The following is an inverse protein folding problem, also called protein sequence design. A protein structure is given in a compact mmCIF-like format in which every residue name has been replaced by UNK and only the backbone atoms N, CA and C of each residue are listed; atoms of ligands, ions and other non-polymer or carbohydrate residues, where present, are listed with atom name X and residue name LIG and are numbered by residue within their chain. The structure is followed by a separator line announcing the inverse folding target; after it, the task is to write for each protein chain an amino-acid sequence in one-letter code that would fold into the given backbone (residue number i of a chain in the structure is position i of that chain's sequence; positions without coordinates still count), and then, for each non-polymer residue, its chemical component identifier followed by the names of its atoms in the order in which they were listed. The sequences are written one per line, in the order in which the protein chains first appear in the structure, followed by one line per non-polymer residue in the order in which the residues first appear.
data_IF_256274750823
#
_entry.id   IF_256274750823
#
_cell.length_a   1.000
_cell.length_b   1.000
_cell.length_c   1.000
_cell.angle_alpha   90.00
_cell.angle_beta   90.00
_cell.angle_gamma   90.00
#
_symmetry.space_group_name_H-M   'P 1'
#
loop_
_entity.id
_entity.type
_entity.pdbx_description
1 polymer ?
#
# COMPACT_ATOMS: atom_id res chain seq x y z
N UNK A 1 38.96 -10.25 -10.86
CA UNK A 1 37.68 -10.63 -10.53
C UNK A 1 37.53 -11.09 -9.00
N UNK A 2 36.79 -9.83 -8.17
CA UNK A 2 36.80 -10.42 -7.10
C UNK A 2 35.35 -11.12 -6.90
N UNK A 3 35.22 -12.26 -6.86
CA UNK A 3 34.01 -13.07 -6.53
C UNK A 3 33.46 -13.00 -5.14
N UNK A 4 32.36 -11.51 -4.79
CA UNK A 4 31.88 -11.17 -3.91
C UNK A 4 31.19 -12.62 -3.63
N UNK A 5 31.30 -13.65 -2.70
CA UNK A 5 30.07 -14.73 -2.04
C UNK A 5 28.89 -14.32 -1.79
N UNK A 6 28.47 -14.49 -2.86
CA UNK A 6 26.73 -14.57 -2.57
C UNK A 6 26.26 -15.10 -1.77
N UNK A 7 25.62 -14.72 -0.80
CA UNK A 7 25.46 -15.32 0.68
C UNK A 7 23.96 -15.65 0.52
N UNK A 8 23.44 -17.05 0.81
CA UNK A 8 21.99 -17.36 0.20
C UNK A 8 20.88 -17.01 1.62
N UNK A 9 19.77 -16.48 1.50
CA UNK A 9 19.15 -15.77 2.19
C UNK A 9 18.18 -17.32 2.85
N UNK A 10 17.79 -17.52 4.03
CA UNK A 10 17.15 -18.89 4.52
C UNK A 10 16.98 -18.48 6.14
N UNK A 11 15.29 -18.66 6.61
CA UNK A 11 14.83 -18.76 7.78
C UNK A 11 13.69 -18.19 7.55
N UNK A 12 13.01 -17.82 8.82
CA UNK A 12 11.90 -17.89 8.91
C UNK A 12 11.90 -16.26 9.23
N UNK A 13 10.67 -15.34 8.98
CA UNK A 13 10.35 -14.03 8.82
C UNK A 13 8.82 -13.97 8.66
N UNK A 14 8.70 -12.72 10.22
CA UNK A 14 7.58 -12.13 10.33
C UNK A 14 7.57 -10.86 9.73
N UNK A 15 5.92 -10.89 8.69
CA UNK A 15 6.01 -9.29 7.96
C UNK A 15 5.94 -8.41 8.38
N UNK A 16 5.81 -7.05 8.40
CA UNK A 16 5.25 -6.04 9.21
C UNK A 16 3.69 -6.54 9.24
N UNK A 17 2.91 -5.84 9.69
CA UNK A 17 1.38 -5.60 9.60
C UNK A 17 1.31 -4.84 8.53
N UNK A 18 0.20 -5.13 7.28
CA UNK A 18 -0.24 -4.66 6.12
C UNK A 18 -0.86 -2.91 6.60
N UNK A 19 -0.18 -1.78 5.85
CA UNK A 19 -0.16 -0.64 5.79
C UNK A 19 -2.01 0.07 5.75
N UNK A 20 -2.56 -1.25 4.65
CA UNK A 20 -4.08 -0.41 4.17
C UNK A 20 -5.31 -1.23 5.29
N UNK A 21 -4.36 -2.09 5.74
CA UNK A 21 -5.36 -2.80 7.12
C UNK A 21 -5.50 -1.53 7.90
N UNK A 22 -3.94 -1.56 8.45
CA UNK A 22 -3.85 -0.66 9.47
C UNK A 22 -4.34 0.90 10.03
N UNK A 23 -3.99 0.76 8.58
CA UNK A 23 -5.14 2.57 8.57
C UNK A 23 -6.55 2.35 8.49
N UNK A 24 -6.99 1.38 8.28
CA UNK A 24 -8.29 1.17 8.31
C UNK A 24 -9.09 0.64 10.46
N UNK A 25 -8.33 0.00 10.01
CA UNK A 25 -8.71 -0.29 11.77
C UNK A 25 -8.86 0.62 12.56
N UNK A 26 -7.24 1.58 12.50
CA UNK A 26 -8.04 2.89 13.18
C UNK A 26 -9.27 3.74 12.88
N UNK A 27 -9.34 3.79 11.30
CA UNK A 27 -10.51 4.57 10.63
C UNK A 27 -11.58 4.45 11.45
N UNK A 28 -12.14 2.79 11.05
CA UNK A 28 -13.19 2.24 11.71
C UNK A 28 -13.14 1.90 13.23
N UNK A 29 -12.31 1.43 13.40
CA UNK A 29 -12.53 1.53 14.95
C UNK A 29 -12.97 2.53 15.46
N UNK A 30 -12.32 3.97 15.31
CA UNK A 30 -13.09 5.13 15.67
C UNK A 30 -14.46 5.94 15.29
N UNK A 31 -14.48 5.19 14.44
CA UNK A 31 -16.21 5.04 14.18
C UNK A 31 -16.76 4.71 14.84
N UNK A 32 -16.35 3.11 15.13
CA UNK A 32 -17.24 2.25 16.11
C UNK A 32 -17.58 2.54 17.54
N UNK A 33 -19.00 1.65 17.57
CA UNK A 33 -19.43 2.17 19.43
C UNK A 33 -18.51 1.01 20.07
N UNK A 34 -18.11 1.17 21.04
CA UNK A 34 -16.89 0.53 21.80
C UNK A 34 -15.75 0.36 21.85
N UNK A 35 -15.16 -0.72 22.02
CA UNK A 35 -13.49 -0.67 22.38
C UNK A 35 -13.40 -1.51 20.80
N UNK A 36 -12.52 -1.20 19.93
CA UNK A 36 -11.51 -2.21 19.31
C UNK A 36 -9.80 -1.88 19.62
N UNK A 37 -9.45 -3.45 19.87
CA UNK A 37 -8.39 -3.88 19.92
C UNK A 37 -7.02 -4.67 18.71
N UNK A 38 -6.34 -3.91 18.68
CA UNK A 38 -6.04 -4.06 16.97
C UNK A 38 -4.42 -4.67 16.89
N UNK A 39 -3.99 -5.71 17.19
CA UNK A 39 -2.38 -6.61 16.99
C UNK A 39 -1.76 -6.99 15.57
N UNK A 40 -0.62 -6.84 16.03
CA UNK A 40 0.34 -6.51 15.07
C UNK A 40 0.13 -5.56 13.98
N UNK A 41 -0.02 -4.56 14.80
CA UNK A 41 -0.47 -2.96 13.84
C UNK A 41 1.12 -2.45 13.29
N UNK A 42 1.07 -1.78 11.66
CA UNK A 42 2.47 -1.54 11.31
C UNK A 42 2.20 -0.10 12.52
N UNK A 43 3.58 0.27 13.02
CA UNK A 43 4.28 0.98 13.83
C UNK A 43 4.91 2.25 12.65
N UNK A 44 4.49 2.43 11.07
CA UNK A 44 5.08 3.16 10.39
C UNK A 44 4.68 4.70 10.19
N UNK A 45 5.34 5.19 9.66
CA UNK A 45 5.00 6.94 10.10
C UNK A 45 3.46 6.87 9.31
N UNK A 46 3.22 6.80 8.24
CA UNK A 46 1.79 6.73 7.68
C UNK A 46 0.71 6.20 8.42
N UNK A 47 1.05 5.32 9.18
CA UNK A 47 -0.06 4.88 10.12
C UNK A 47 -0.23 5.20 11.20
N UNK A 48 0.81 6.04 11.73
CA UNK A 48 0.85 6.62 12.70
C UNK A 48 0.31 8.50 12.40
N UNK A 49 0.27 8.86 11.64
CA UNK A 49 -0.41 10.34 11.16
C UNK A 49 -1.72 10.03 11.31
N UNK A 50 -1.79 8.38 11.29
CA UNK A 50 -3.63 8.24 11.03
C UNK A 50 -4.13 8.43 12.45
N UNK A 51 -3.31 7.66 13.32
CA UNK A 51 -3.74 7.97 14.67
C UNK A 51 -3.27 9.43 15.11
N UNK A 52 -2.71 10.01 15.05
CA UNK A 52 -2.32 11.68 15.34
C UNK A 52 -3.62 12.31 14.61
N UNK A 53 -4.07 12.12 13.66
CA UNK A 53 -5.49 12.86 13.19
C UNK A 53 -6.69 12.48 13.84
N UNK A 54 -6.98 11.42 14.21
CA UNK A 54 -8.29 10.69 14.83
C UNK A 54 -8.29 10.55 16.71
N UNK A 55 -6.90 11.36 17.02
CA UNK A 55 -6.44 11.71 18.49
C UNK A 55 -6.79 13.20 18.91
N UNK A 56 -6.60 14.39 17.29
CA UNK A 56 -7.13 15.43 17.28
C UNK A 56 -8.62 15.54 17.21
N UNK A 57 -9.09 14.56 16.44
CA UNK A 57 -10.58 14.52 16.37
C UNK A 57 -11.24 13.96 17.79
N UNK A 58 -10.83 13.74 18.49
CA UNK A 58 -11.06 13.45 20.09
C UNK A 58 -11.38 12.10 20.42
N UNK A 59 -10.66 11.23 19.62
CA UNK A 59 -10.76 9.87 19.84
C UNK A 59 -9.90 9.30 20.86
N UNK A 60 -9.90 8.59 21.90
CA UNK A 60 -9.02 8.11 22.94
C UNK A 60 -7.99 6.75 21.99
N UNK A 61 -7.20 6.52 21.83
CA UNK A 61 -5.84 5.68 21.39
C UNK A 61 -5.26 5.39 22.26
N UNK A 62 -4.82 4.47 22.37
CA UNK A 62 -3.59 3.73 23.50
C UNK A 62 -2.85 3.18 22.15
N UNK A 63 -2.02 3.27 22.08
CA UNK A 63 -0.95 2.66 21.69
C UNK A 63 0.44 2.13 22.30
N UNK A 64 0.13 1.01 21.91
CA UNK A 64 1.78 0.15 23.30
C UNK A 64 2.38 -0.51 21.63
N UNK A 65 3.52 -1.17 21.74
CA UNK A 65 4.30 -1.85 20.54
C UNK A 65 3.48 -3.13 20.24
N UNK A 66 2.78 -3.81 20.66
CA UNK A 66 2.19 -4.94 21.07
C UNK A 66 1.05 -4.78 20.52
N UNK A 67 0.20 -3.84 20.82
CA UNK A 67 -1.46 -3.53 20.64
C UNK A 67 -2.56 -1.84 20.46
N UNK A 68 -2.51 -2.05 19.55
CA UNK A 68 -3.51 -0.80 20.31
C UNK A 68 -4.96 -0.96 20.32
N UNK A 69 -5.55 0.22 21.28
CA UNK A 69 -6.57 0.13 21.85
C UNK A 69 -7.34 1.23 21.54
N UNK A 70 -8.31 1.40 20.75
CA UNK A 70 -9.39 2.72 20.01
C UNK A 70 -10.88 2.69 20.79
N UNK A 71 -10.87 3.71 21.71
CA UNK A 71 -11.87 3.56 22.21
C UNK A 71 -12.70 4.68 21.35
N UNK A 72 -13.76 4.01 20.46
CA UNK A 72 -14.70 4.35 19.62
C UNK A 72 -16.03 5.20 19.81
N UNK A 73 -16.15 6.36 19.27
CA UNK A 73 -17.44 6.57 19.35
C UNK A 73 -18.83 6.96 18.83
N UNK A 74 -19.04 5.99 17.85
CA UNK A 74 -19.92 6.01 16.87
C UNK A 74 -19.14 7.25 15.53
N UNK A 75 -20.33 6.60 14.36
CA UNK A 75 -20.03 7.70 13.17
C UNK A 75 -20.16 9.23 13.64
N UNK A 76 -20.93 9.88 14.49
CA UNK A 76 -21.17 11.30 14.76
C UNK A 76 -20.17 11.76 15.98
N UNK A 77 -19.67 10.36 16.29
CA UNK A 77 -18.75 10.94 17.89
C UNK A 77 -17.61 11.66 17.47
N UNK A 78 -16.59 12.25 16.39
CA UNK A 78 -16.53 12.94 16.25
C UNK A 78 -15.91 14.13 16.76
N UNK A 79 -15.57 15.29 17.14
CA UNK A 79 -14.60 16.37 17.73
C UNK A 79 -14.39 17.50 16.77
N UNK A 80 -14.74 18.22 16.60
CA UNK A 80 -14.08 19.44 15.88
C UNK A 80 -12.57 19.43 15.88
N UNK A 81 -11.43 19.61 15.10
CA UNK A 81 -10.23 19.68 16.01
C UNK A 81 -9.63 20.96 16.08
N UNK A 82 -8.69 21.27 17.07
CA UNK A 82 -8.53 22.51 17.73
C UNK A 82 -7.05 23.00 16.18
N UNK A 83 -6.71 22.20 15.56
CA UNK A 83 -5.27 22.45 14.67
C UNK A 83 -5.76 21.62 13.73
N UNK A 84 -4.91 22.13 12.72
CA UNK A 84 -4.72 21.58 11.16
C UNK A 84 -4.47 20.04 11.36
N UNK A 85 -4.83 19.58 10.38
CA UNK A 85 -5.04 17.53 10.72
C UNK A 85 -3.63 17.21 10.01
N UNK A 86 -2.54 16.87 10.23
CA UNK A 86 -0.78 16.40 9.74
C UNK A 86 -1.34 15.23 9.21
N UNK A 87 -1.30 14.57 7.80
CA UNK A 87 -1.54 13.89 7.78
C UNK A 87 0.22 12.89 7.05
N UNK A 88 0.99 13.78 7.03
CA UNK A 88 2.70 13.27 7.16
C UNK A 88 2.33 12.63 5.41
N UNK A 89 3.56 12.12 5.29
CA UNK A 89 3.56 11.50 3.77
C UNK A 89 2.22 10.75 2.91
N UNK A 90 1.12 10.58 4.12
CA UNK A 90 0.25 9.62 4.04
C UNK A 90 -1.00 9.86 3.22
N UNK A 91 -0.51 9.86 1.55
CA UNK A 91 -1.77 9.90 0.75
C UNK A 91 -3.19 8.95 1.19
N UNK A 92 -3.20 7.68 1.90
CA UNK A 92 -4.14 7.20 2.30
C UNK A 92 -4.86 7.56 3.33
N UNK A 93 -4.32 8.14 4.53
CA UNK A 93 -4.76 9.29 5.28
C UNK A 93 -5.55 10.15 4.79
N UNK A 94 -5.05 10.94 4.29
CA UNK A 94 -5.44 11.75 3.64
C UNK A 94 -6.96 11.85 2.67
N UNK A 95 -6.66 10.99 1.55
CA UNK A 95 -7.92 10.54 1.01
C UNK A 95 -8.87 9.78 1.69
N UNK A 96 -8.78 9.19 2.78
CA UNK A 96 -10.01 8.24 3.33
C UNK A 96 -10.48 8.96 4.27
N UNK A 97 -9.40 10.01 5.16
CA UNK A 97 -9.90 11.20 5.85
C UNK A 97 -11.45 11.77 5.41
N UNK A 98 -10.60 12.48 4.29
CA UNK A 98 -12.00 13.43 3.56
C UNK A 98 -12.97 12.48 3.39
N UNK A 99 -13.51 11.81 3.06
CA UNK A 99 -14.71 11.03 3.00
C UNK A 99 -15.54 10.80 4.28
N UNK A 100 -14.59 10.73 5.42
CA UNK A 100 -15.50 10.78 6.72
C UNK A 100 -15.82 12.13 7.29
N UNK A 101 -14.88 13.02 7.11
CA UNK A 101 -15.12 14.81 7.24
C UNK A 101 -16.06 15.55 6.60
N UNK A 102 -15.92 14.51 5.39
CA UNK A 102 -17.51 15.15 4.66
C UNK A 102 -18.59 15.34 5.37
N UNK A 103 -19.08 13.97 6.13
CA UNK A 103 -19.55 14.20 6.83
C UNK A 103 -20.40 14.24 8.71
N UNK A 104 -19.04 15.19 8.33
CA UNK A 104 -18.97 15.69 10.25
C UNK A 104 -19.84 16.74 10.15
N UNK A 105 -20.05 17.45 11.20
CA UNK A 105 -21.59 18.84 11.31
C UNK A 105 -20.14 20.13 11.63
N UNK A 106 -18.85 19.86 11.44
CA UNK A 106 -17.47 21.10 12.10
C UNK A 106 -16.92 21.07 10.50
N UNK A 107 -15.66 22.26 10.16
CA UNK A 107 -14.88 22.31 9.43
C UNK A 107 -13.80 21.71 9.84
N UNK A 108 -12.95 21.36 9.14
CA UNK A 108 -11.80 20.71 9.70
C UNK A 108 -10.71 21.08 8.16
N UNK A 109 -9.11 21.21 8.70
CA UNK A 109 -7.95 21.12 6.94
C UNK A 109 -7.02 20.06 7.42
N UNK A 110 -7.27 19.53 6.12
CA UNK A 110 -6.14 18.40 5.88
C UNK A 110 -4.77 19.29 5.09
N UNK A 111 -3.79 18.75 6.10
CA UNK A 111 -2.28 19.11 5.20
C UNK A 111 -1.87 17.71 5.29
N UNK A 112 0.08 17.88 4.54
CA UNK A 112 0.77 16.89 4.75
C UNK A 112 1.96 17.52 4.63
N UNK A 113 3.00 16.57 4.22
CA UNK A 113 4.91 17.06 3.67
C UNK A 113 4.31 17.49 2.47
N UNK A 114 5.77 18.06 1.95
CA UNK A 114 5.81 18.67 0.63
C UNK A 114 5.46 17.70 -0.46
N UNK A 115 5.62 16.26 -0.27
CA UNK A 115 4.59 15.29 -1.34
C UNK A 115 3.62 15.09 -1.08
N UNK A 116 3.03 15.30 -0.32
CA UNK A 116 1.72 15.32 -0.15
C UNK A 116 1.16 16.35 -0.88
N UNK A 117 1.38 17.59 -0.46
CA UNK A 117 0.76 19.11 -0.99
C UNK A 117 1.23 19.07 -2.50
N UNK A 118 1.79 18.71 -3.30
CA UNK A 118 1.69 18.31 -4.74
C UNK A 118 1.14 17.34 -5.72
N UNK A 119 0.66 16.30 -4.56
CA UNK A 119 -0.24 15.21 -5.08
C UNK A 119 -1.59 15.40 -5.30
N UNK A 120 -2.51 15.12 -6.71
CA UNK A 120 -3.55 15.36 -7.13
C UNK A 120 -4.62 14.92 -6.23
N UNK A 121 -5.32 15.63 -5.73
CA UNK A 121 -6.38 15.28 -4.49
C UNK A 121 -7.77 15.85 -5.62
N UNK A 122 -8.04 16.08 -6.69
CA UNK A 122 -9.14 16.31 -7.74
C UNK A 122 -9.82 15.15 -7.76
N UNK A 123 -9.54 13.64 -8.00
CA UNK A 123 -9.90 12.25 -7.96
C UNK A 123 -10.77 12.04 -6.65
N UNK A 124 -10.71 12.55 -5.78
CA UNK A 124 -11.66 12.29 -4.72
C UNK A 124 -12.55 13.86 -4.78
N UNK A 125 -12.09 14.87 -4.67
CA UNK A 125 -12.87 16.51 -4.22
C UNK A 125 -14.33 15.99 -5.05
N UNK A 126 -13.82 15.56 -6.58
CA UNK A 126 -14.83 15.49 -7.52
C UNK A 126 -16.42 14.74 -7.31
N UNK A 127 -16.12 13.17 -6.46
CA UNK A 127 -16.98 12.50 -6.43
C UNK A 127 -17.59 12.85 -4.98
N UNK A 128 -17.00 13.43 -3.79
CA UNK A 128 -16.94 13.98 -2.79
C UNK A 128 -17.91 15.01 -3.01
N UNK A 129 -17.81 15.87 -4.09
CA UNK A 129 -18.47 16.77 -3.91
C UNK A 129 -19.67 16.84 -5.14
N UNK A 130 -20.39 15.71 -5.81
CA UNK A 130 -21.51 15.26 -6.22
C UNK A 130 -22.20 14.60 -5.03
N UNK A 131 -21.86 14.16 -4.17
CA UNK A 131 -22.11 13.79 -2.85
C UNK A 131 -22.85 14.63 -2.15
N UNK A 132 -22.35 15.96 -2.46
CA UNK A 132 -22.84 17.14 -1.60
C UNK A 132 -21.97 17.85 -0.72
N UNK A 133 -20.73 17.16 -0.43
CA UNK A 133 -19.13 17.70 0.12
C UNK A 133 -18.81 18.91 -0.17
N UNK A 134 -18.79 20.06 1.01
CA UNK A 134 -17.88 21.23 0.48
C UNK A 134 -16.23 21.06 0.73
N UNK A 135 -15.90 20.95 -0.18
CA UNK A 135 -14.23 20.65 -0.13
C UNK A 135 -13.84 21.19 -0.76
N UNK A 136 -12.59 22.10 -0.20
CA UNK A 136 -12.04 23.07 -1.18
C UNK A 136 -10.34 22.41 -0.80
N UNK A 137 -9.37 22.77 -2.40
CA UNK A 137 -8.29 23.08 -1.88
C UNK A 137 -8.03 24.60 -1.61
N UNK A 138 -6.77 24.83 -0.84
CA UNK A 138 -6.98 25.86 -0.36
C UNK A 138 -5.70 27.05 -1.01
N UNK A 139 -5.01 26.27 -1.68
CA UNK A 139 -4.49 27.05 -3.23
C UNK A 139 -4.97 26.89 -4.34
N UNK A 140 -5.56 26.69 -4.44
CA UNK A 140 -7.02 26.00 -5.69
C UNK A 140 -6.12 25.38 -7.11
N UNK A 141 -5.64 24.28 -6.42
CA UNK A 141 -4.08 23.96 -7.03
C UNK A 141 -4.66 22.93 -6.85
N UNK A 142 -5.79 21.84 -6.42
CA UNK A 142 -6.33 20.70 -6.26
C UNK A 142 -5.32 19.56 -5.78
N UNK A 143 -4.69 19.91 -5.39
CA UNK A 143 -3.85 19.51 -3.86
C UNK A 143 -3.81 19.96 -2.28
N UNK A 144 -3.47 19.28 -1.62
CA UNK A 144 -3.58 20.03 -0.22
C UNK A 144 -2.51 20.94 0.12
N UNK A 145 -3.34 21.52 0.94
CA UNK A 145 -3.75 21.33 2.22
C UNK A 145 -5.66 21.38 1.68
N UNK A 146 -6.33 20.66 2.45
CA UNK A 146 -7.68 20.22 1.98
C UNK A 146 -8.41 21.04 3.06
N UNK A 147 -9.61 22.35 2.68
CA UNK A 147 -10.58 23.07 3.44
C UNK A 147 -11.91 21.59 3.41
N UNK A 148 -12.48 21.41 4.24
CA UNK A 148 -13.63 20.21 4.46
C UNK A 148 -14.71 20.75 5.42
N UNK A 149 -15.63 21.33 4.85
CA UNK A 149 -16.63 21.59 6.09
C UNK A 149 -17.95 20.71 5.73
N UNK A 150 -18.31 20.50 6.90
CA UNK A 150 -19.01 19.06 7.15
C UNK A 150 -20.10 19.60 6.71
N UNK A 151 -20.94 18.69 5.96
CA UNK A 151 -22.12 18.63 4.96
C UNK A 151 -23.12 17.74 4.87
N UNK A 152 -24.53 17.94 5.15
CA UNK A 152 -25.53 16.77 4.39
C UNK A 152 -24.98 15.62 3.03
N UNK A 153 -24.67 14.59 3.07
CA UNK A 153 -24.51 14.10 2.11
C UNK A 153 -25.53 13.19 1.37
N UNK A 154 -25.40 12.88 0.33
CA UNK A 154 -26.70 11.67 -0.66
C UNK A 154 -25.74 10.93 -1.15
N UNK A 155 -26.05 9.97 -1.41
CA UNK A 155 -25.49 8.64 -1.63
C UNK A 155 -25.42 8.68 -3.43
N UNK A 156 -24.83 8.26 -4.13
CA UNK A 156 -24.83 7.92 -5.54
C UNK A 156 -24.23 7.22 -5.94
N UNK A 157 -24.28 6.83 -7.71
CA UNK A 157 -23.76 5.74 -8.34
C UNK A 157 -22.99 6.53 -9.15
N UNK A 158 -21.62 6.51 -8.19
CA UNK A 158 -20.23 6.28 -8.82
C UNK A 158 -19.37 6.07 -9.82
N UNK A 159 -19.31 6.02 -11.47
CA UNK A 159 -18.21 5.48 -12.15
C UNK A 159 -17.14 5.95 -12.34
N UNK A 160 -16.11 5.27 -11.41
CA UNK A 160 -14.55 5.77 -11.45
C UNK A 160 -14.40 5.34 -12.93
N UNK A 161 -13.13 6.44 -13.52
CA UNK A 161 -12.41 6.34 -14.71
C UNK A 161 -11.01 5.25 -14.43
N UNK A 162 -10.69 5.10 -13.37
CA UNK A 162 -9.65 4.18 -13.09
C UNK A 162 -10.14 3.12 -11.64
N UNK A 163 -9.49 2.32 -11.86
CA UNK A 163 -9.32 1.32 -10.64
C UNK A 163 -8.22 1.96 -9.31
N UNK A 164 -9.34 2.47 -8.03
CA UNK A 164 -8.18 2.59 -7.31
C UNK A 164 -9.19 2.86 -5.90
N UNK A 165 -8.46 1.64 -5.21
CA UNK A 165 -9.23 1.38 -3.75
C UNK A 165 -9.38 2.68 -3.11
N UNK A 166 -8.13 3.71 -3.66
CA UNK A 166 -8.41 5.15 -2.38
C UNK A 166 -9.79 5.92 -2.76
N UNK A 167 -9.76 6.05 -4.35
CA UNK A 167 -10.93 6.72 -4.54
C UNK A 167 -12.13 5.68 -3.82
N UNK A 168 -12.28 4.67 -4.25
CA UNK A 168 -13.34 3.98 -3.56
C UNK A 168 -13.84 4.14 -2.27
N UNK A 169 -12.74 3.71 -1.14
CA UNK A 169 -12.40 3.91 -0.03
C UNK A 169 -13.13 5.35 0.57
N UNK A 170 -13.02 6.83 -0.33
CA UNK A 170 -12.70 7.74 0.30
C UNK A 170 -14.85 8.16 -0.05
N UNK A 171 -15.35 7.63 -0.91
CA UNK A 171 -16.66 7.38 -1.24
C UNK A 171 -17.45 7.02 -0.33
N UNK A 172 -16.79 5.45 -0.15
CA UNK A 172 -18.09 4.56 0.95
C UNK A 172 -17.60 5.36 2.49
N UNK A 173 -16.04 5.67 2.45
CA UNK A 173 -16.90 6.43 3.39
C UNK A 173 -17.49 7.49 4.04
N UNK A 174 -17.41 8.35 2.81
CA UNK A 174 -18.26 9.91 3.01
C UNK A 174 -19.99 8.63 2.53
N UNK A 175 -19.95 7.70 2.79
CA UNK A 175 -21.06 6.88 2.38
C UNK A 175 -21.87 6.24 3.64
N UNK A 176 -21.31 6.53 4.35
CA UNK A 176 -21.28 6.19 6.34
C UNK A 176 -22.35 6.98 6.11
N UNK A 177 -22.39 8.18 6.02
CA UNK A 177 -23.05 9.34 6.50
C UNK A 177 -24.41 9.69 5.48
N UNK A 178 -24.42 9.32 4.12
CA UNK A 178 -24.91 10.16 3.26
C UNK A 178 -27.01 9.44 3.35
N UNK A 179 -27.50 10.23 2.91
CA UNK A 179 -28.96 9.47 2.42
C UNK A 179 -29.06 8.84 1.34
N UNK A 180 -29.43 7.65 1.63
CA UNK A 180 -29.60 6.82 0.36
C UNK A 180 -28.45 6.17 -0.07
N UNK A 181 -28.60 4.57 -0.50
CA UNK A 181 -27.18 3.76 -0.97
C UNK A 181 -26.33 4.49 -1.77
N UNK A 182 -25.08 4.27 -1.43
CA UNK A 182 -23.77 4.62 -2.02
C UNK A 182 -22.81 3.23 -2.81
N UNK A 183 -22.53 3.58 -4.32
CA UNK A 183 -22.62 2.57 -5.29
C UNK A 183 -20.97 3.16 -5.85
N UNK A 184 -20.02 2.30 -6.06
CA UNK A 184 -18.64 2.70 -6.74
C UNK A 184 -18.72 1.38 -8.01
N UNK A 185 -18.54 1.80 -8.85
CA UNK A 185 -18.06 0.91 -10.07
C UNK A 185 -16.98 1.19 -10.83
N UNK A 186 -15.78 0.42 -10.79
CA UNK A 186 -14.68 0.33 -11.39
C UNK A 186 -14.57 -0.48 -12.28
N UNK A 187 -13.45 -0.03 -13.57
CA UNK A 187 -13.10 -0.52 -14.59
C UNK A 187 -12.30 -2.34 -14.47
N UNK A 188 -11.69 -1.74 -13.01
CA UNK A 188 -11.46 -3.42 -12.84
C UNK A 188 -11.49 -3.11 -11.12
N UNK A 189 -11.60 -4.19 -10.49
CA UNK A 189 -11.48 -4.81 -9.06
C UNK A 189 -10.46 -4.32 -8.54
N UNK A 190 -10.45 -3.45 -7.63
CA UNK A 190 -9.16 -2.63 -6.88
C UNK A 190 -9.42 -3.32 -5.26
N UNK A 191 -8.16 -3.10 -5.23
CA UNK A 191 -8.25 -3.69 -3.36
C UNK A 191 -9.53 -3.47 -2.53
N UNK A 192 -10.10 -4.54 -1.71
CA UNK A 192 -11.26 -4.70 -0.83
C UNK A 192 -11.65 -4.33 0.27
N UNK A 193 -10.14 -3.97 0.51
CA UNK A 193 -10.21 -4.19 2.27
C UNK A 193 -10.86 -3.36 2.74
N UNK A 194 -11.79 -1.98 2.11
CA UNK A 194 -12.73 -1.27 3.17
C UNK A 194 -13.98 -1.97 2.71
N UNK A 195 -14.64 -2.72 2.00
CA UNK A 195 -15.84 -3.52 1.53
C UNK A 195 -15.59 -4.97 3.03
N UNK A 196 -14.96 -5.28 3.25
CA UNK A 196 -14.87 -6.75 3.90
C UNK A 196 -14.40 -6.12 5.21
N UNK A 197 -13.73 -5.11 5.95
CA UNK A 197 -13.28 -4.47 7.06
C UNK A 197 -14.80 -3.42 7.19
N UNK A 198 -15.54 -3.04 6.55
CA UNK A 198 -17.03 -2.24 6.90
C UNK A 198 -17.89 -2.95 7.41
N UNK A 199 -17.63 -4.32 6.52
CA UNK A 199 -18.76 -5.98 6.17
C UNK A 199 -18.17 -6.37 8.03
N UNK A 200 -17.38 -6.68 8.49
CA UNK A 200 -16.70 -7.23 9.72
C UNK A 200 -17.01 -6.01 10.80
N UNK A 201 -16.94 -4.56 10.82
CA UNK A 201 -17.48 -4.01 11.90
C UNK A 201 -19.09 -3.77 11.50
N UNK A 202 -19.89 -4.19 10.80
CA UNK A 202 -21.27 -4.38 10.69
C UNK A 202 -21.90 -3.17 9.88
N UNK A 203 -21.06 -3.01 8.98
CA UNK A 203 -22.00 -2.22 7.61
C UNK A 203 -22.31 -3.08 6.73
N UNK A 204 -23.41 -2.64 5.82
CA UNK A 204 -24.38 -3.86 5.04
C UNK A 204 -23.26 -3.15 3.57
N UNK A 205 -22.29 -4.12 3.32
CA UNK A 205 -21.51 -3.76 2.14
C UNK A 205 -21.31 -5.00 1.40
N UNK A 206 -21.89 -4.95 -0.02
CA UNK A 206 -21.95 -6.11 -0.85
C UNK A 206 -20.83 -5.63 -2.62
N UNK A 207 -20.24 -6.48 -2.90
CA UNK A 207 -19.54 -6.33 -4.82
C UNK A 207 -20.69 -6.93 -5.36
N UNK A 208 -20.72 -6.45 -6.15
CA UNK A 208 -21.86 -6.73 -7.66
C UNK A 208 -20.64 -6.61 -8.62
N UNK A 209 -19.90 -7.58 -9.17
CA UNK A 209 -18.72 -7.39 -10.57
C UNK A 209 -17.64 -6.67 -9.88
N UNK A 210 -17.81 -5.32 -10.59
CA UNK A 210 -16.86 -4.60 -10.13
C UNK A 210 -17.40 -3.13 -8.92
N UNK A 211 -18.25 -3.46 -8.99
CA UNK A 211 -19.49 -2.30 -8.27
C UNK A 211 -19.45 -3.23 -6.45
N UNK A 212 -18.95 -2.11 -5.82
CA UNK A 212 -19.37 -1.98 -4.53
C UNK A 212 -19.92 -1.26 -4.28
N UNK A 213 -21.23 -1.61 -3.12
CA UNK A 213 -22.42 -1.01 -2.51
C UNK A 213 -22.73 -0.88 -1.18
N UNK A 214 -22.67 -0.08 -0.45
CA UNK A 214 -22.79 0.33 0.68
C UNK A 214 -24.12 0.82 1.07
N UNK A 215 -24.87 -0.27 1.78
CA UNK A 215 -25.75 0.52 2.58
C UNK A 215 -26.17 1.85 3.89
N UNK A 216 -26.74 3.13 3.26
CA UNK A 216 -26.79 4.27 4.24
C UNK A 216 -26.91 3.68 6.03
N UNK A 217 -26.07 4.96 6.45
CA UNK A 217 -26.54 4.44 8.35
C UNK A 217 -26.47 3.83 9.22
N UNK A 218 -24.71 2.53 8.61
CA UNK A 218 -24.55 1.69 9.68
C UNK A 218 -24.17 2.13 11.11
N UNK A 219 -25.15 0.76 11.88
CA UNK A 219 -24.60 0.88 13.01
C UNK A 219 -22.66 0.13 13.32
N UNK A 220 -21.70 0.63 13.66
CA UNK A 220 -20.51 -0.17 13.31
C UNK A 220 -19.87 -0.28 14.83
N UNK A 221 -19.47 -1.55 15.17
CA UNK A 221 -19.25 -2.13 16.36
C UNK A 221 -17.96 -2.52 16.63
N UNK A 222 -17.37 -2.41 17.89
CA UNK A 222 -15.55 -2.48 18.03
C UNK A 222 -15.56 -4.32 17.76
N UNK A 223 -14.25 -3.96 17.34
CA UNK A 223 -13.87 -5.52 16.65
C UNK A 223 -12.43 -5.74 17.10
N UNK A 224 -12.28 -7.52 17.40
CA UNK A 224 -10.82 -7.99 17.76
C UNK A 224 -10.30 -7.77 16.18
N UNK A 225 -8.94 -7.15 15.71
CA UNK A 225 -8.64 -7.31 14.67
C UNK A 225 -7.06 -7.70 14.47
N UNK A 226 -6.70 -9.23 14.08
CA UNK A 226 -5.18 -9.05 13.89
C UNK A 226 -4.64 -9.11 12.44
N UNK A 227 -3.83 -7.87 12.43
CA UNK A 227 -3.76 -7.27 11.36
C UNK A 227 -2.51 -8.68 10.40
N UNK A 228 -2.54 -9.23 8.83
CA UNK A 228 -1.90 -9.78 8.50
C UNK A 228 -0.52 -9.28 8.39
N UNK A 229 0.16 -9.71 7.59
CA UNK A 229 1.64 -9.27 6.83
C UNK A 229 1.33 -8.53 5.73
N UNK A 230 1.54 -7.61 5.72
CA UNK A 230 1.54 -6.53 4.41
C UNK A 230 2.45 -7.69 3.06
N UNK A 231 1.53 -7.91 1.84
CA UNK A 231 2.01 -8.54 0.78
C UNK A 231 3.15 -7.62 0.44
N UNK A 232 2.82 -6.21 0.12
CA UNK A 232 3.58 -5.59 -0.28
C UNK A 232 5.03 -5.67 0.34
N UNK A 233 5.45 -5.32 1.42
CA UNK A 233 6.36 -5.87 2.38
C UNK A 233 7.32 -7.35 2.01
N UNK A 234 6.25 -8.21 1.97
CA UNK A 234 6.77 -9.47 1.72
C UNK A 234 7.32 -9.48 0.27
N UNK A 235 7.12 -8.67 -0.37
CA UNK A 235 7.22 -9.24 -2.23
C UNK A 235 8.83 -9.10 -2.45
N UNK A 236 9.29 -7.99 -1.23
CA UNK A 236 10.95 -7.73 -1.52
C UNK A 236 11.76 -9.41 -0.91
N UNK A 237 11.10 -9.61 0.15
CA UNK A 237 11.65 -10.93 0.27
C UNK A 237 11.38 -12.50 -0.40
N UNK A 238 10.31 -12.07 -0.76
CA UNK A 238 9.74 -12.95 -2.17
C UNK A 238 10.92 -12.83 -3.45
N UNK A 239 11.04 -11.48 -3.63
CA UNK A 239 12.21 -11.66 -4.96
C UNK A 239 13.70 -11.51 -4.78
N UNK A 240 14.01 -11.16 -3.32
CA UNK A 240 14.82 -12.06 -2.67
C UNK A 240 15.12 -13.56 -2.83
N UNK A 241 14.83 -14.33 -2.47
CA UNK A 241 14.49 -15.81 -2.12
C UNK A 241 14.22 -16.33 -3.47
N UNK A 242 13.87 -15.64 -5.31
CA UNK A 242 13.64 -16.13 -5.97
C UNK A 242 14.58 -15.97 -6.07
N UNK A 243 15.93 -14.46 -6.36
CA UNK A 243 16.81 -14.35 -7.04
C UNK A 243 17.92 -14.96 -6.36
N UNK A 244 18.19 -14.75 -5.06
CA UNK A 244 19.46 -15.43 -4.81
C UNK A 244 19.68 -16.34 -5.05
N UNK A 245 20.59 -17.40 -5.49
CA UNK A 245 21.02 -18.44 -5.34
C UNK A 245 21.62 -19.24 -4.11
N UNK A 246 20.33 -20.62 -4.13
CA UNK A 246 20.24 -21.43 -2.84
C UNK A 246 19.71 -20.91 -1.56
N UNK A 247 18.89 -19.82 -1.73
CA UNK A 247 18.21 -19.34 -0.77
C UNK A 247 16.72 -20.07 -0.61
N UNK A 248 16.04 -20.21 1.04
CA UNK A 248 15.17 -20.66 1.03
C UNK A 248 14.49 -20.14 2.25
N UNK A 249 13.15 -19.37 1.75
CA UNK A 249 12.86 -18.30 3.07
C UNK A 249 11.16 -18.46 3.43
N UNK A 250 10.70 -18.52 4.33
CA UNK A 250 9.37 -18.90 4.86
C UNK A 250 8.90 -17.74 5.75
N UNK A 251 8.19 -16.80 4.97
CA UNK A 251 7.15 -15.56 5.40
C UNK A 251 6.15 -15.94 5.76
N UNK A 252 5.83 -15.73 6.97
CA UNK A 252 4.83 -15.67 8.06
C UNK A 252 3.76 -14.81 8.01
N UNK A 253 2.44 -15.75 7.95
CA UNK A 253 0.65 -15.19 8.33
C UNK A 253 0.81 -13.59 7.25
N UNK A 254 1.24 -14.24 6.04
CA UNK A 254 1.00 -12.97 4.77
C UNK A 254 -0.65 -13.06 4.36
N UNK A 255 -0.65 -11.57 4.60
CA UNK A 255 -1.80 -11.75 3.45
C UNK A 255 -2.40 -11.91 1.77
N UNK A 256 -3.16 -12.95 1.93
CA UNK A 256 -2.83 -13.02 0.24
C UNK A 256 -4.54 -12.75 -0.44
N UNK A 257 -4.89 -11.68 0.08
CA UNK A 257 -6.26 -11.39 -0.89
C UNK A 257 -5.90 -11.45 -2.21
N UNK A 258 -6.81 -11.78 -2.72
CA UNK A 258 -6.86 -12.12 -4.55
C UNK A 258 -6.91 -10.88 -5.07
N UNK A 259 -7.44 -9.88 -4.62
CA UNK A 259 -7.03 -8.19 -5.11
C UNK A 259 -5.74 -7.61 -4.35
N UNK A 260 -4.77 -8.30 -3.86
CA UNK A 260 -3.35 -7.94 -3.95
C UNK A 260 -2.70 -8.92 -4.29
N UNK A 261 -2.96 -9.84 -4.86
CA UNK A 261 -1.86 -11.22 -4.58
C UNK A 261 -0.85 -11.25 -6.06
N UNK A 262 -1.44 -9.91 -6.78
CA UNK A 262 -0.37 -10.39 -8.14
C UNK A 262 0.97 -10.50 -8.07
N UNK A 263 1.49 -10.08 -6.95
CA UNK A 263 3.07 -10.46 -7.31
C UNK A 263 3.01 -12.53 -7.04
N UNK A 264 2.38 -12.92 -6.23
CA UNK A 264 2.63 -14.66 -6.56
C UNK A 264 1.95 -14.81 -7.60
N UNK A 265 1.18 -14.28 -7.98
CA UNK A 265 0.67 -14.77 -9.61
C UNK A 265 2.10 -14.71 -10.93
N UNK A 266 2.64 -13.44 -10.66
CA UNK A 266 3.80 -12.54 -11.56
C UNK A 266 4.84 -13.71 -11.32
N UNK A 267 5.04 -14.28 -9.83
CA UNK A 267 6.17 -15.22 -9.20
C UNK A 267 6.23 -16.07 -9.99
N UNK A 268 4.67 -16.72 -10.17
CA UNK A 268 4.43 -17.94 -10.85
C UNK A 268 4.53 -18.27 -12.30
N UNK A 269 4.04 -17.16 -12.81
CA UNK A 269 4.28 -17.14 -14.53
C UNK A 269 5.28 -16.78 -14.77
N UNK A 270 6.40 -16.48 -14.05
CA UNK A 270 7.57 -16.14 -14.42
C UNK A 270 8.67 -17.47 -13.65
N UNK A 271 8.03 -18.67 -13.36
CA UNK A 271 8.77 -19.64 -13.45
C UNK A 271 9.05 -19.73 -11.34
N UNK A 272 8.67 -18.74 -11.03
CA UNK A 272 9.00 -18.80 -9.33
C UNK A 272 8.71 -19.98 -8.49
N UNK A 273 9.60 -20.47 -7.76
CA UNK A 273 9.14 -21.68 -6.89
C UNK A 273 8.68 -20.92 -5.45
N UNK A 274 7.45 -20.83 -5.65
CA UNK A 274 6.29 -19.93 -4.49
C UNK A 274 5.43 -21.11 -3.90
N UNK A 275 5.46 -21.16 -2.36
CA UNK A 275 4.09 -22.11 -2.11
C UNK A 275 3.60 -22.07 -1.29
N UNK A 276 2.20 -21.55 -1.12
CA UNK A 276 1.55 -21.32 -0.03
C UNK A 276 0.99 -22.70 1.11
N UNK A 277 1.57 -21.97 2.16
CA UNK A 277 1.03 -23.19 3.63
C UNK A 277 0.46 -22.24 4.79
N UNK A 278 -0.24 -23.19 5.38
CA UNK A 278 -1.13 -23.08 6.35
C UNK A 278 -2.25 -21.91 6.39
N UNK A 279 -3.04 -21.99 5.40
CA UNK A 279 -4.01 -21.00 4.57
C UNK A 279 -4.63 -20.81 4.99
N UNK A 280 -5.44 -19.67 5.76
CA UNK A 280 -6.34 -19.68 6.63
C UNK A 280 -7.38 -18.34 6.27
N UNK A 281 -8.54 -18.78 5.92
CA UNK A 281 -9.58 -17.66 5.68
C UNK A 281 -10.85 -17.67 6.67
N UNK A 282 -10.58 -17.49 8.09
CA UNK A 282 -11.44 -17.93 8.70
C UNK A 282 -12.04 -16.50 9.59
N UNK A 283 -10.95 -14.95 9.28
CA UNK A 283 -10.71 -14.13 9.48
C UNK A 283 -11.06 -12.60 8.97
N UNK A 284 -11.89 -13.55 7.74
CA UNK A 284 -12.13 -11.86 6.51
C UNK A 284 -11.05 -11.99 5.73
N UNK A 285 -9.95 -11.60 6.06
CA UNK A 285 -8.73 -11.03 5.32
C UNK A 285 -8.04 -12.57 5.44
N UNK A 286 -7.64 -13.50 3.92
CA UNK A 286 -7.22 -14.52 3.71
C UNK A 286 -5.37 -14.45 4.22
N UNK A 287 -5.20 -15.04 4.60
CA UNK A 287 -3.38 -15.05 5.20
C UNK A 287 -2.86 -16.84 4.82
N UNK A 288 -1.65 -16.72 4.52
CA UNK A 288 -1.09 -17.91 4.59
C UNK A 288 0.73 -17.56 4.88
N UNK A 289 0.87 -18.53 4.61
CA UNK A 289 2.96 -18.60 5.27
C UNK A 289 3.33 -18.83 3.82
N UNK A 290 4.43 -17.61 3.23
CA UNK A 290 4.97 -18.36 2.32
C UNK A 290 6.07 -18.52 1.95
N UNK A 291 6.36 -19.90 1.60
CA UNK A 291 8.18 -20.70 1.65
C UNK A 291 8.27 -20.14 -0.14
N UNK A 292 9.59 -19.81 -0.48
CA UNK A 292 10.08 -19.13 -1.00
C UNK A 292 11.44 -20.11 -1.37
N UNK A 293 11.92 -20.42 -2.83
CA UNK A 293 13.28 -20.91 -2.89
C UNK A 293 13.93 -20.24 -4.20
N UNK A 294 15.15 -20.23 -3.98
CA UNK A 294 15.51 -20.03 -5.38
C UNK A 294 15.09 -20.76 -6.75
N UNK A 295 14.95 -19.87 -7.79
CA UNK A 295 14.19 -19.87 -8.85
C UNK A 295 15.00 -19.08 -10.47
N UNK A 296 15.10 -20.16 -11.30
CA UNK A 296 15.55 -19.56 -12.34
C UNK A 296 14.62 -18.46 -13.65
N UNK A 297 14.83 -17.71 -13.05
CA UNK A 297 13.51 -16.54 -13.42
C UNK A 297 12.89 -16.62 -15.16
N UNK A 298 12.04 -16.23 -15.98
CA UNK A 298 12.03 -15.71 -17.40
C UNK A 298 11.59 -14.52 -17.76
N UNK A 299 11.01 -14.10 -18.27
CA UNK A 299 10.64 -12.63 -19.08
C UNK A 299 8.96 -13.18 -18.91
N UNK A 300 8.11 -12.38 -19.05
CA UNK A 300 6.55 -12.39 -19.03
C UNK A 300 6.11 -10.83 -19.37
N UNK A 301 4.65 -10.65 -20.06
CA UNK A 301 3.53 -9.61 -20.16
C UNK A 301 2.83 -9.18 -19.16
N UNK A 302 3.24 -8.54 -18.46
CA UNK A 302 2.17 -7.60 -17.19
C UNK A 302 1.13 -6.85 -17.87
N UNK A 303 0.08 -6.54 -17.52
CA UNK A 303 -0.69 -5.61 -17.96
C UNK A 303 -2.43 -5.94 -17.72
N UNK A 304 -3.44 -5.11 -17.91
CA UNK A 304 -4.86 -5.22 -17.37
C UNK A 304 -5.14 -5.40 -16.61
N UNK A 305 -5.81 -6.32 -15.82
CA UNK A 305 -6.72 -6.69 -14.98
C UNK A 305 -6.17 -6.89 -13.64
N UNK A 306 -5.09 -7.43 -13.56
CA UNK A 306 -3.74 -8.14 -12.92
C UNK A 306 -3.30 -7.12 -11.79
N UNK A 307 -2.93 -5.65 -13.13
CA UNK A 307 -2.37 -4.48 -12.42
C UNK A 307 -3.03 -3.92 -10.88
N UNK A 308 -4.12 -2.97 -10.96
CA UNK A 308 -4.04 -3.01 -9.51
C UNK A 308 -4.34 -3.79 -8.00
N UNK A 309 -3.85 -5.27 -8.80
CA UNK A 309 -3.62 -5.90 -7.43
C UNK A 309 -1.86 -6.14 -7.60
N UNK A 310 -1.13 -5.63 -8.09
CA UNK A 310 0.52 -5.39 -8.18
C UNK A 310 1.36 -4.40 -8.24
N UNK A 311 0.39 -2.75 -8.20
CA UNK A 311 0.70 -1.70 -9.02
C UNK A 311 2.15 -1.43 -7.61
N UNK A 312 1.77 -1.65 -6.68
CA UNK A 312 2.91 -1.10 -5.66
C UNK A 312 4.18 -2.02 -5.74
N UNK A 313 4.04 -3.02 -5.92
CA UNK A 313 4.81 -4.17 -6.30
C UNK A 313 5.72 -3.90 -7.50
N UNK A 314 5.41 -3.30 -8.50
CA UNK A 314 5.73 -3.05 -9.86
C UNK A 314 7.46 -2.83 -9.69
N UNK A 315 7.72 -2.08 -9.00
CA UNK A 315 9.38 -1.46 -8.45
C UNK A 315 10.01 -3.10 -8.36
N UNK A 316 10.31 -3.92 -7.63
CA UNK A 316 10.29 -5.19 -7.17
C UNK A 316 10.24 -5.86 -8.11
N UNK A 317 9.21 -6.13 -9.05
CA UNK A 317 9.03 -6.77 -9.99
C UNK A 317 9.83 -6.36 -11.63
N UNK A 318 9.96 -4.97 -11.44
CA UNK A 318 10.93 -5.00 -12.69
C UNK A 318 12.66 -5.05 -12.30
N UNK A 319 13.00 -4.92 -10.83
CA UNK A 319 13.86 -6.16 -10.16
C UNK A 319 14.41 -7.80 -11.03
N UNK A 320 13.01 -8.02 -10.77
CA UNK A 320 13.11 -9.74 -10.89
C UNK A 320 13.08 -9.72 -12.46
N UNK A 321 12.04 -8.67 -13.29
CA UNK A 321 12.71 -8.85 -14.31
C UNK A 321 14.54 -8.50 -14.86
N UNK A 322 14.72 -7.67 -14.46
CA UNK A 322 16.03 -7.06 -14.98
C UNK A 322 17.21 -8.59 -14.58
N UNK A 323 17.05 -9.72 -13.81
CA UNK A 323 17.72 -10.58 -13.20
C UNK A 323 17.05 -12.10 -14.13
N UNK A 324 15.84 -11.83 -14.24
CA UNK A 324 15.26 -12.95 -15.32
C UNK A 324 15.71 -13.40 -16.59
N UNK A 325 15.69 -14.16 -17.47
CA UNK A 325 16.18 -14.64 -18.64
C UNK A 325 14.74 -14.21 -20.09
N UNK A 326 15.76 -13.34 -21.07
CA UNK A 326 14.41 -12.75 -22.02
C UNK A 326 13.82 -11.61 -21.52
N UNK A 327 12.03 -11.22 -22.43
CA UNK A 327 11.86 -9.70 -22.28
C UNK A 327 10.68 -9.93 -21.08
N UNK A 328 10.56 -9.13 -20.05
CA UNK A 328 9.59 -8.54 -19.81
C UNK A 328 9.08 -7.36 -19.76
N UNK A 329 7.87 -6.95 -20.49
CA UNK A 329 6.51 -5.83 -20.44
C UNK A 329 5.59 -5.48 -19.65
N UNK A 330 6.08 -4.56 -19.18
CA UNK A 330 4.82 -3.80 -18.12
C UNK A 330 4.25 -2.90 -18.34
N UNK A 331 2.53 -2.72 -18.85
CA UNK A 331 1.94 -2.28 -19.45
C UNK A 331 0.64 -1.69 -18.32
N UNK A 332 -0.75 -0.89 -18.97
CA UNK A 332 -1.07 0.10 -18.14
C UNK A 332 -1.05 0.15 -16.57
N UNK A 333 0.23 0.50 -16.61
CA UNK A 333 0.77 0.92 -14.60
C UNK A 333 0.79 2.37 -14.99
N UNK A 334 -0.01 3.55 -15.58
CA UNK A 334 0.22 5.00 -15.93
C UNK A 334 0.51 5.54 -14.23
N UNK A 335 -0.53 5.15 -13.07
CA UNK A 335 -0.60 5.29 -12.25
C UNK A 335 0.80 5.45 -11.54
N UNK A 336 1.66 4.79 -11.77
CA UNK A 336 3.23 4.62 -11.08
C UNK A 336 3.55 6.36 -11.26
N UNK A 337 3.36 6.62 -12.40
CA UNK A 337 3.86 8.21 -12.40
C UNK A 337 3.36 9.08 -11.36
N UNK A 338 2.14 9.13 -10.73
CA UNK A 338 1.47 9.76 -9.77
C UNK A 338 1.33 8.94 -8.51
N UNK A 339 2.76 8.10 -8.06
CA UNK A 339 2.57 7.73 -6.72
C UNK A 339 3.82 8.90 -6.00
N UNK A 340 4.31 8.30 -5.05
CA UNK A 340 5.91 9.10 -4.03
C UNK A 340 6.86 9.92 -4.87
N UNK A 341 7.02 9.17 -6.13
CA UNK A 341 7.93 9.64 -7.40
C UNK A 341 7.60 9.02 -8.81
N UNK A 342 7.92 9.83 -9.65
CA UNK A 342 7.41 8.58 -10.71
C UNK A 342 8.35 7.74 -10.94
N UNK A 343 7.62 6.59 -10.46
CA UNK A 343 8.25 4.63 -10.72
C UNK A 343 9.07 4.52 -11.33
N UNK A 344 8.22 4.73 -12.68
CA UNK A 344 8.54 4.10 -13.95
C UNK A 344 9.65 5.08 -14.52
N UNK A 345 10.02 6.34 -14.67
CA UNK A 345 11.41 6.76 -14.57
C UNK A 345 12.70 6.67 -13.98
N UNK A 346 12.12 6.64 -12.45
CA UNK A 346 12.67 6.32 -11.19
C UNK A 346 13.40 5.05 -11.68
N UNK A 347 12.77 3.79 -11.85
CA UNK A 347 13.31 2.64 -12.28
C UNK A 347 13.81 2.45 -13.64
N UNK A 348 14.01 3.09 -14.28
CA UNK A 348 14.20 3.07 -15.52
C UNK A 348 15.67 3.80 -15.72
N UNK A 349 15.85 4.84 -14.86
CA UNK A 349 17.12 5.88 -14.77
C UNK A 349 17.99 4.67 -14.13
N UNK A 350 17.30 4.45 -12.59
CA UNK A 350 18.65 3.65 -11.69
C UNK A 350 18.70 2.13 -12.48
N UNK A 351 17.57 1.66 -13.01
CA UNK A 351 18.45 0.37 -13.21
C UNK A 351 19.42 0.29 -14.83
N UNK A 352 19.15 1.38 -15.60
CA UNK A 352 20.33 1.93 -16.48
C UNK A 352 21.59 1.91 -16.25
N UNK A 353 21.32 2.73 -14.65
CA UNK A 353 22.56 3.03 -14.57
C UNK A 353 23.87 2.08 -14.23
N UNK A 354 22.91 0.89 -13.32
CA UNK A 354 23.42 -0.11 -13.32
C UNK A 354 23.97 -1.10 -14.50
N UNK A 355 23.63 -1.00 -15.83
CA UNK A 355 23.75 -1.50 -16.96
C UNK A 355 22.37 -2.37 -17.82
N UNK A 356 21.57 -2.29 -17.06
CA UNK A 356 20.22 -2.68 -17.42
C UNK A 356 19.85 -2.62 -19.05
N UNK A 357 19.52 -3.26 -19.58
CA UNK A 357 18.87 -2.80 -20.80
C UNK A 357 16.98 -2.96 -20.61
N UNK A 358 16.53 -1.46 -20.16
CA UNK A 358 15.67 -1.23 -20.26
C UNK A 358 15.20 0.15 -20.76
N UNK A 359 13.57 0.30 -21.33
CA UNK A 359 12.99 1.90 -21.68
C UNK A 359 11.73 1.96 -20.92
N UNK A 360 11.28 2.97 -21.02
CA UNK A 360 9.61 3.35 -20.30
C UNK A 360 8.82 3.42 -21.34
N UNK A 361 7.46 3.19 -21.37
CA UNK A 361 6.75 3.39 -22.11
C UNK A 361 5.69 4.33 -21.95
N UNK A 362 4.60 4.99 -22.39
CA UNK A 362 3.42 5.71 -22.11
C UNK A 362 3.45 5.23 -20.54
N UNK A 363 2.94 4.10 -20.54
CA UNK A 363 2.30 3.44 -19.17
C UNK A 363 3.30 2.34 -18.45
N UNK A 364 4.37 2.42 -19.09
CA UNK A 364 5.16 0.98 -18.21
C UNK A 364 6.32 1.05 -18.77
N UNK A 365 6.71 -0.04 -18.90
CA UNK A 365 8.41 -0.39 -19.01
C UNK A 365 8.73 -1.63 -19.76
N UNK A 366 9.75 -1.86 -21.09
CA UNK A 366 10.19 -2.93 -21.36
C UNK A 366 11.52 -3.54 -20.48
N UNK A 367 12.16 -4.38 -20.35
CA UNK A 367 13.13 -5.01 -19.48
C UNK A 367 13.29 -6.00 -20.24
N UNK A 368 15.08 -6.34 -21.13
CA UNK A 368 15.81 -7.21 -21.82
C UNK A 368 16.43 -7.70 -20.70
N UNK A 369 15.81 -8.84 -19.72
CA UNK A 369 16.68 -8.83 -18.74
C UNK A 369 17.68 -10.26 -18.92
N UNK A 370 18.33 -10.42 -17.89
CA UNK A 370 19.24 -11.30 -18.24
C UNK A 370 21.02 -11.00 -18.73
N UNK A 371 21.13 -9.76 -18.51
CA UNK A 371 22.78 -9.12 -18.57
C UNK A 371 22.97 -8.99 -16.79
N UNK A 372 24.39 -8.75 -16.91
CA UNK A 372 25.56 -9.05 -15.44
C UNK A 372 25.23 -7.74 -14.96
N UNK A 373 24.25 -7.01 -13.93
CA UNK A 373 24.36 -5.82 -13.90
C UNK A 373 25.76 -5.34 -12.77
N UNK A 374 25.79 -4.07 -12.55
CA UNK A 374 27.29 -3.68 -11.91
C UNK A 374 26.53 -2.63 -10.61
N UNK A 375 27.72 -2.08 -9.89
CA UNK A 375 27.06 -1.50 -8.78
C UNK A 375 26.87 -0.11 -9.39
N UNK A 376 26.37 0.76 -8.88
CA UNK A 376 25.52 2.02 -9.14
C UNK A 376 25.51 2.77 -7.88
N UNK A 377 25.50 4.87 -8.12
CA UNK A 377 24.86 5.16 -7.01
C UNK A 377 23.56 5.18 -7.22
N UNK A 378 22.47 4.82 -6.82
CA UNK A 378 20.87 4.93 -7.06
C UNK A 378 20.10 6.19 -6.09
N UNK A 379 19.06 6.70 -6.80
CA UNK A 379 18.48 7.98 -6.42
C UNK A 379 17.16 7.37 -6.31
N UNK A 380 16.66 7.01 -4.72
CA UNK A 380 15.66 6.31 -4.35
C UNK A 380 14.40 7.78 -4.32
N UNK A 381 14.76 8.82 -4.57
CA UNK A 381 13.56 10.40 -4.38
C UNK A 381 12.67 10.17 -3.41
N UNK A 382 13.44 9.97 -2.20
CA UNK A 382 12.73 9.58 -0.90
C UNK A 382 11.56 8.48 -1.10
N UNK A 383 11.70 7.90 -2.43
CA UNK A 383 10.43 6.73 -2.14
C UNK A 383 11.32 5.03 -1.38
N UNK A 384 10.50 4.69 -0.81
CA UNK A 384 10.67 3.79 -0.19
C UNK A 384 10.75 2.38 -0.91
N UNK A 385 10.12 2.52 -1.61
CA UNK A 385 9.47 1.06 -2.45
C UNK A 385 10.92 1.27 -3.57
N UNK A 386 11.62 2.36 -4.10
CA UNK A 386 12.65 2.14 -4.80
C UNK A 386 13.77 1.68 -4.42
N UNK A 387 14.12 2.40 -3.06
CA UNK A 387 15.16 1.95 -2.22
C UNK A 387 15.05 0.60 -1.83
N UNK A 388 13.87 0.05 -1.38
CA UNK A 388 13.58 -1.47 -0.75
C UNK A 388 13.99 -2.36 -2.28
N UNK A 389 13.57 -1.85 -3.40
CA UNK A 389 14.21 -3.10 -4.50
C UNK A 389 15.54 -2.89 -4.64
N UNK A 390 16.19 -1.62 -4.95
CA UNK A 390 17.81 -1.94 -5.36
C UNK A 390 18.33 -1.93 -4.01
N UNK A 391 17.82 -1.93 -2.98
CA UNK A 391 18.46 -2.64 -1.95
C UNK A 391 18.16 -4.51 -2.31
N UNK A 392 17.33 -5.11 -2.46
CA UNK A 392 17.58 -6.50 -3.10
C UNK A 392 18.42 -6.57 -4.32
N UNK A 393 18.37 -5.58 -5.69
CA UNK A 393 19.13 -5.58 -6.28
C UNK A 393 20.68 -5.79 -6.32
N UNK A 394 20.92 -5.43 -4.66
CA UNK A 394 22.50 -4.89 -4.08
C UNK A 394 22.98 -6.76 -3.76
N UNK A 395 22.46 -7.39 -4.00
CA UNK A 395 22.75 -8.88 -3.16
C UNK A 395 23.24 -9.18 -4.48
N UNK A 396 23.31 -9.40 -5.80
CA UNK A 396 23.29 -9.57 -7.09
C UNK A 396 24.29 -8.97 -8.03
N UNK A 397 24.16 -8.00 -8.02
CA UNK A 397 25.04 -6.72 -8.94
C UNK A 397 26.95 -6.77 -8.21
N UNK A 398 27.45 -7.16 -9.12
CA UNK A 398 29.12 -6.64 -9.19
C UNK A 398 29.13 -5.20 -9.01
N UNK A 399 29.91 -5.41 -7.97
CA UNK A 399 30.51 -4.27 -7.19
C UNK A 399 29.21 -3.47 -6.26
N UNK A 400 29.96 -1.81 -5.63
CA UNK A 400 29.03 -1.61 -4.48
C UNK A 400 27.72 -0.79 -4.77
N UNK A 401 26.28 -0.90 -4.49
CA UNK A 401 25.40 0.13 -4.52
C UNK A 401 25.33 0.52 -3.60
N UNK A 402 25.35 2.35 -3.55
CA UNK A 402 24.73 3.13 -2.95
C UNK A 402 23.58 3.65 -2.80
N UNK A 403 22.27 3.91 -1.95
CA UNK A 403 21.20 3.94 -2.04
C UNK A 403 21.51 5.24 -1.15
N UNK A 404 21.30 6.43 -1.93
CA UNK A 404 20.72 8.14 -1.47
C UNK A 404 19.38 7.23 -0.69
N UNK A 405 19.38 8.00 0.62
CA UNK A 405 17.94 8.32 1.47
C UNK A 405 17.37 7.16 2.00
N UNK A 406 18.87 6.22 1.89
CA UNK A 406 18.23 4.84 2.51
C UNK A 406 16.98 4.79 3.69
N UNK A 407 17.05 5.33 4.68
CA UNK A 407 16.10 5.79 5.57
C UNK A 407 14.76 5.69 5.49
N UNK A 408 14.18 5.92 4.06
CA UNK A 408 13.14 6.59 3.80
C UNK A 408 12.40 5.36 3.86
N UNK A 409 13.06 3.73 4.16
CA UNK A 409 12.16 2.40 4.20
C UNK A 409 11.66 2.47 5.51
N UNK A 410 11.94 3.30 6.55
CA UNK A 410 10.84 3.86 7.70
C UNK A 410 9.63 4.05 7.59
N UNK A 411 9.16 4.40 6.30
CA UNK A 411 7.75 5.09 6.04
C UNK A 411 7.22 3.87 6.30
N UNK A 412 7.48 1.91 5.78
CA UNK A 412 6.71 1.17 5.82
C UNK A 412 7.16 0.03 6.16
N UNK A 413 8.64 0.00 6.22
CA UNK A 413 9.06 -1.25 6.88
C UNK A 413 10.66 -0.94 7.80
N UNK A 414 10.49 -0.07 8.67
CA UNK A 414 11.26 0.10 9.52
C UNK A 414 13.07 -0.94 10.09
N UNK A 415 12.32 -2.22 9.52
CA UNK A 415 13.29 -2.96 9.79
C UNK A 415 13.77 -3.99 8.69
N UNK A 416 13.60 -3.35 7.84
CA UNK A 416 13.80 -4.04 6.65
C UNK A 416 15.03 -4.33 6.16
N UNK A 417 15.98 -3.54 6.53
CA UNK A 417 17.63 -3.88 6.74
C UNK A 417 18.57 -4.82 7.15
N UNK A 418 17.72 -4.55 8.88
CA UNK A 418 18.17 -5.78 9.68
C UNK A 418 17.67 -7.33 9.38
N UNK A 419 16.64 -7.00 8.77
CA UNK A 419 15.87 -8.16 8.49
C UNK A 419 16.21 -9.27 7.07
N UNK A 420 16.34 -8.40 6.64
CA UNK A 420 17.69 -8.60 5.48
C UNK A 420 18.80 -8.96 5.57
N UNK A 421 19.31 -8.47 6.54
CA UNK A 421 20.44 -8.68 7.10
C UNK A 421 20.98 -9.87 7.72
N UNK A 422 20.10 -10.01 8.72
CA UNK A 422 19.38 -11.49 9.54
C UNK A 422 19.47 -12.36 8.89
N UNK A 423 18.54 -12.74 7.47
CA UNK A 423 18.33 -13.75 6.74
C UNK A 423 19.72 -14.20 5.96
N UNK A 424 20.62 -13.50 6.01
CA UNK A 424 22.14 -13.25 5.13
C UNK A 424 23.35 -13.77 6.13
N UNK A 425 22.62 -14.05 7.08
CA UNK A 425 23.54 -14.66 8.19
C UNK A 425 24.71 -13.27 8.77
N UNK A 426 24.12 -12.15 8.69
CA UNK A 426 24.68 -10.87 9.33
C UNK A 426 25.58 -10.59 8.70
N UNK A 427 25.90 -10.76 6.82
CA UNK A 427 26.77 -10.90 6.37
C UNK A 427 26.76 -9.49 5.41
N UNK A 428 25.47 -9.06 5.19
CA UNK A 428 25.42 -8.06 4.83
C UNK A 428 26.02 -6.58 5.68
N UNK A 429 26.53 -5.37 4.71
CA UNK A 429 26.86 -3.92 5.08
C UNK A 429 26.06 -3.25 3.88
N UNK A 430 25.04 -2.16 4.64
CA UNK A 430 24.30 -1.54 4.19
C UNK A 430 24.76 0.30 4.20
#
# INVERSE_FOLDING_TARGET
MTNETIYPLRGELEIPGDKSISHRAIMFGSLAKGITEVTHFLQGADCLSTISCFQKLGIKIENTQEKIIIYGKGLHGLSAPTDILDCGNSGTTTRLISGILSGQSFTSTLTGDASIQKRPMKRIMDPLRQMGADITSVHDNNCAPLMIKGSKLNGIHYHSPIASAQVKSSILLAGLYADGETRVTEPYISRNHSEIMLSHFGANVRTEGTTAILLPNPILEGQKIAVPGDISSAAYFIAAGLLVPGSEILLKNVGINPTRDGILRVAKEMDGNVELLNINTDNGEPTADILVKFSALHGITIGGEIIPTLIDEIPIIAIMAAFAKGTTIIKDAAELKVKESNRIQVMVDNLKAMGADIESTDDGMIIHGGKDLHGAIIDSHMDHRIAMSFAIASLLADGHITILDKNCVDISFPTFYQDLNRLAGNTLHF
#
